data_IF_745331752550
#
_entry.id   IF_745331752550
#
_cell.length_a   1.000
_cell.length_b   1.000
_cell.length_c   1.000
_cell.angle_alpha   90.00
_cell.angle_beta   90.00
_cell.angle_gamma   90.00
#
_symmetry.space_group_name_H-M   'P 1'
#
loop_
_entity.id
_entity.type
_entity.pdbx_description
1 polymer ?
#
# COMPACT_ATOMS: atom_id res chain seq x y z
N UNK A 1 24.46 -40.02 -8.81
CA UNK A 1 24.31 -38.61 -9.71
C UNK A 1 22.90 -38.38 -9.82
N UNK A 2 21.73 -39.28 -9.82
CA UNK A 2 20.45 -39.07 -9.57
C UNK A 2 20.06 -38.17 -8.13
N UNK A 3 20.37 -38.66 -7.04
CA UNK A 3 20.38 -38.37 -5.57
C UNK A 3 21.08 -36.78 -5.66
N UNK A 4 21.97 -36.96 -5.89
CA UNK A 4 22.30 -35.16 -6.27
C UNK A 4 21.53 -34.23 -7.16
N UNK A 5 21.26 -34.92 -8.04
CA UNK A 5 20.13 -33.99 -9.04
C UNK A 5 18.66 -33.45 -8.35
N UNK A 6 17.96 -34.31 -7.86
CA UNK A 6 16.98 -34.62 -6.87
C UNK A 6 17.51 -33.58 -6.04
N UNK A 7 18.59 -33.55 -5.39
CA UNK A 7 18.45 -32.34 -4.11
C UNK A 7 18.50 -31.18 -4.49
N UNK A 8 19.73 -30.78 -5.89
CA UNK A 8 19.21 -29.64 -6.63
C UNK A 8 18.20 -29.28 -6.91
N UNK A 9 17.36 -30.25 -7.58
CA UNK A 9 15.75 -29.64 -8.14
C UNK A 9 14.95 -29.07 -7.07
N UNK A 10 14.85 -29.97 -5.78
CA UNK A 10 14.26 -29.90 -4.63
C UNK A 10 14.69 -28.12 -3.96
N UNK A 11 16.38 -27.99 -3.86
CA UNK A 11 16.86 -26.63 -3.57
C UNK A 11 16.40 -25.34 -4.68
N UNK A 12 16.10 -25.62 -6.11
CA UNK A 12 15.51 -24.51 -7.06
C UNK A 12 14.33 -24.18 -6.58
N UNK A 13 13.04 -25.51 -6.11
CA UNK A 13 12.08 -25.27 -6.19
C UNK A 13 11.61 -24.47 -4.81
N UNK A 14 12.64 -25.43 -3.60
CA UNK A 14 12.29 -24.57 -2.86
C UNK A 14 12.64 -22.50 -2.85
N UNK A 15 13.92 -22.12 -3.58
CA UNK A 15 14.11 -20.94 -4.18
C UNK A 15 13.11 -19.82 -4.53
N UNK A 16 11.92 -21.34 -5.74
CA UNK A 16 11.21 -20.23 -6.15
C UNK A 16 9.84 -19.30 -5.50
N UNK A 17 9.78 -19.89 -4.30
CA UNK A 17 8.78 -19.44 -3.55
C UNK A 17 8.86 -17.61 -3.26
N UNK A 18 9.84 -17.21 -2.91
CA UNK A 18 10.33 -15.70 -2.54
C UNK A 18 10.26 -14.45 -3.15
N UNK A 19 9.30 -14.72 -4.22
CA UNK A 19 8.81 -13.47 -5.07
C UNK A 19 7.15 -12.95 -4.96
N UNK A 20 7.15 -13.19 -3.50
CA UNK A 20 5.67 -12.44 -3.01
C UNK A 20 5.82 -11.01 -2.50
N UNK A 21 6.33 -10.06 -2.92
CA UNK A 21 6.35 -8.89 -2.58
C UNK A 21 4.59 -8.14 -2.33
N UNK A 22 4.17 -8.70 -1.57
CA UNK A 22 3.14 -6.96 -1.75
C UNK A 22 3.37 -6.50 -1.92
N UNK A 23 2.74 -5.44 -2.85
CA UNK A 23 3.00 -4.03 -3.22
C UNK A 23 2.29 -3.10 -2.08
N UNK A 24 2.68 -3.45 -1.00
CA UNK A 24 2.09 -2.39 0.19
C UNK A 24 2.56 -1.34 0.17
N UNK A 25 1.74 -0.49 0.40
CA UNK A 25 2.06 1.11 0.17
C UNK A 25 2.11 1.70 1.89
N UNK A 26 3.20 1.87 2.14
CA UNK A 26 3.78 2.55 3.71
C UNK A 26 2.72 3.45 4.11
N UNK A 27 2.23 3.94 5.22
CA UNK A 27 1.65 5.46 5.62
C UNK A 27 2.61 6.56 5.05
N UNK A 28 3.44 6.74 4.43
CA UNK A 28 4.30 7.86 3.37
C UNK A 28 3.98 7.53 2.21
N UNK A 29 3.49 6.51 1.44
CA UNK A 29 2.66 6.35 0.06
C UNK A 29 1.37 6.86 0.00
N UNK A 30 0.31 6.54 1.35
CA UNK A 30 -0.99 6.57 1.56
C UNK A 30 -1.26 8.24 1.34
N UNK A 31 -0.09 8.89 2.34
CA UNK A 31 -0.27 10.19 2.38
C UNK A 31 0.59 11.31 1.35
N UNK A 32 1.08 10.72 0.77
CA UNK A 32 1.97 11.19 -0.83
C UNK A 32 0.82 11.39 -1.32
N UNK A 33 -0.07 10.75 -1.93
CA UNK A 33 -1.21 10.00 -3.10
C UNK A 33 -2.35 11.03 -2.11
N UNK A 34 -2.69 10.61 -1.19
CA UNK A 34 -3.63 11.98 -0.29
C UNK A 34 -3.02 13.67 -0.80
N UNK A 35 -2.17 13.45 -0.56
CA UNK A 35 -1.57 15.54 -0.91
C UNK A 35 -1.92 15.95 -1.96
N UNK A 36 -1.55 14.74 -3.06
CA UNK A 36 -1.41 15.33 -4.19
C UNK A 36 -3.06 15.16 -5.06
N UNK A 37 -3.86 14.68 -4.62
CA UNK A 37 -5.22 14.11 -4.67
C UNK A 37 -5.88 15.63 -4.52
N UNK A 38 -5.26 16.03 -3.31
CA UNK A 38 -5.87 17.53 -2.48
C UNK A 38 -5.52 18.66 -3.25
N UNK A 39 -4.29 18.91 -3.86
CA UNK A 39 -4.19 19.94 -4.54
C UNK A 39 -4.77 20.04 -5.87
N UNK A 40 -4.90 18.82 -6.11
CA UNK A 40 -5.92 19.01 -7.67
C UNK A 40 -7.78 19.14 -7.71
N UNK A 41 -8.16 19.20 -6.49
CA UNK A 41 -9.49 19.20 -6.50
C UNK A 41 -10.22 20.41 -6.18
N UNK A 42 -11.23 20.29 -6.86
CA UNK A 42 -12.37 21.83 -7.37
C UNK A 42 -12.67 22.53 -5.62
N UNK A 43 -12.65 23.58 -5.68
CA UNK A 43 -13.06 24.17 -4.81
C UNK A 43 -14.40 23.97 -3.85
N UNK A 44 -15.30 23.26 -4.99
CA UNK A 44 -16.87 22.98 -4.31
C UNK A 44 -16.01 21.09 -3.81
N UNK A 45 -15.30 20.63 -4.48
CA UNK A 45 -15.02 19.37 -3.82
C UNK A 45 -14.24 19.34 -2.50
N UNK A 46 -13.32 20.21 -2.67
CA UNK A 46 -12.09 20.78 -0.93
C UNK A 46 -13.45 21.23 -0.04
N UNK A 47 -14.66 22.00 -0.54
CA UNK A 47 -15.34 22.55 0.82
C UNK A 47 -16.66 21.27 1.41
N UNK A 48 -16.82 20.19 0.21
CA UNK A 48 -17.57 19.11 0.91
C UNK A 48 -17.33 18.04 1.55
N UNK A 49 -15.74 17.89 1.30
CA UNK A 49 -14.78 17.03 1.94
C UNK A 49 -14.02 17.47 3.38
N UNK A 50 -14.02 18.90 3.24
CA UNK A 50 -13.72 19.29 4.35
C UNK A 50 -14.88 19.14 5.54
N UNK A 51 -16.25 19.01 5.20
CA UNK A 51 -17.40 19.02 5.79
C UNK A 51 -17.21 16.93 6.72
N UNK A 52 -17.16 16.76 5.74
CA UNK A 52 -16.89 15.41 5.96
C UNK A 52 -15.57 14.70 6.72
N UNK A 53 -14.38 15.63 6.66
CA UNK A 53 -13.16 14.77 7.24
C UNK A 53 -13.21 16.09 8.83
N UNK A 54 -14.16 16.66 8.66
CA UNK A 54 -14.22 17.56 9.74
C UNK A 54 -12.92 18.46 10.13
N UNK A 55 -12.14 19.19 8.90
CA UNK A 55 -10.95 20.15 8.99
C UNK A 55 -9.94 19.25 8.86
N UNK A 56 -10.02 17.90 9.28
CA UNK A 56 -8.99 16.90 8.30
C UNK A 56 -8.02 17.39 6.90
N UNK A 57 -7.23 16.64 7.01
CA UNK A 57 -6.61 16.70 5.41
C UNK A 57 -6.90 14.95 4.58
N UNK A 58 -6.95 14.95 3.31
CA UNK A 58 -7.07 13.92 2.70
C UNK A 58 -5.33 12.69 3.05
N UNK A 59 -4.66 13.57 2.64
CA UNK A 59 -3.43 12.80 3.37
C UNK A 59 -3.59 12.04 4.36
N UNK A 60 -4.34 13.04 5.64
CA UNK A 60 -4.15 12.58 7.46
C UNK A 60 -5.16 11.37 6.95
N UNK A 61 -6.19 11.43 6.34
CA UNK A 61 -7.23 10.16 6.52
C UNK A 61 -6.75 9.09 5.74
N UNK A 62 -6.16 9.32 4.89
CA UNK A 62 -5.40 7.73 3.46
C UNK A 62 -4.90 6.38 4.34
N UNK A 63 -4.52 6.96 5.63
CA UNK A 63 -3.99 5.64 6.47
C UNK A 63 -4.99 5.10 7.76
N UNK A 64 -6.15 5.55 7.74
CA UNK A 64 -7.08 5.23 8.16
C UNK A 64 -7.44 3.71 8.12
N UNK A 65 -7.44 3.17 6.98
CA UNK A 65 -8.38 2.30 6.67
C UNK A 65 -7.62 1.07 7.16
N UNK A 66 -6.21 0.99 7.25
CA UNK A 66 -4.95 0.54 7.64
C UNK A 66 -5.08 0.03 9.16
N UNK A 67 -5.63 1.08 9.36
CA UNK A 67 -5.27 1.64 11.10
C UNK A 67 -6.52 1.01 11.83
N UNK A 68 -7.40 0.86 11.37
CA UNK A 68 -8.61 0.18 12.14
C UNK A 68 -8.45 -1.37 11.68
N UNK A 69 -7.62 -1.66 11.19
CA UNK A 69 -7.49 -3.21 11.01
C UNK A 69 -6.47 -4.33 12.36
N UNK A 70 -5.97 -3.26 12.76
CA UNK A 70 -5.06 -4.09 13.59
C UNK A 70 -5.81 -3.77 14.68
#
# INVERSE_FOLDING_TARGET
MKTKLTFIFIAIFLFSFSANSSLRWNATGHRTVGKIAESYLKSSTKRKINKLLKGQSLAFASTYADEIKS
#
